data_IF_457123054184
#
_entry.id   IF_457123054184
#
_cell.length_a   1.000
_cell.length_b   1.000
_cell.length_c   1.000
_cell.angle_alpha   90.00
_cell.angle_beta   90.00
_cell.angle_gamma   90.00
#
_symmetry.space_group_name_H-M   'P 1'
#
loop_
_entity.id
_entity.type
_entity.pdbx_description
1 polymer ?
#
# COMPACT_ATOMS: atom_id res chain seq x y z
N UNK A 1 42.99 -15.94 -15.72
CA UNK A 1 43.91 -14.36 -16.21
C UNK A 1 43.18 -13.87 -17.08
N UNK A 2 42.90 -12.51 -16.86
CA UNK A 2 42.03 -11.51 -17.80
C UNK A 2 43.17 -10.54 -18.27
N UNK A 3 43.77 -10.67 -18.75
CA UNK A 3 44.94 -9.56 -19.23
C UNK A 3 46.66 -10.02 -18.78
N UNK A 4 46.68 -10.95 -18.61
CA UNK A 4 47.92 -10.68 -17.40
C UNK A 4 47.91 -10.43 -16.20
N UNK A 5 46.87 -10.09 -15.82
CA UNK A 5 46.50 -9.40 -14.54
C UNK A 5 46.07 -10.59 -13.46
N UNK A 6 46.77 -10.72 -11.76
CA UNK A 6 46.02 -11.66 -10.94
C UNK A 6 44.73 -11.15 -10.66
N UNK A 7 43.98 -11.60 -10.38
CA UNK A 7 42.68 -11.65 -10.08
C UNK A 7 42.59 -12.72 -9.20
N UNK A 8 41.76 -12.18 -7.96
CA UNK A 8 41.13 -12.78 -7.09
C UNK A 8 39.71 -12.91 -6.83
N UNK A 9 39.04 -14.41 -7.34
CA UNK A 9 37.56 -13.87 -7.14
C UNK A 9 37.29 -14.55 -5.80
N UNK A 10 36.65 -13.84 -5.09
CA UNK A 10 35.67 -14.26 -3.73
C UNK A 10 34.26 -14.73 -3.91
N UNK A 11 33.91 -15.66 -3.80
CA UNK A 11 32.55 -16.01 -3.82
C UNK A 11 32.25 -16.00 -2.19
N UNK A 12 31.16 -15.34 -1.82
CA UNK A 12 30.63 -15.38 0.09
C UNK A 12 29.37 -15.89 -0.36
N UNK A 13 28.67 -17.22 -0.11
CA UNK A 13 27.16 -17.86 -0.14
C UNK A 13 26.90 -16.38 1.38
N UNK A 14 25.32 -16.46 1.07
CA UNK A 14 24.50 -16.17 2.09
C UNK A 14 24.13 -17.24 2.86
N UNK A 15 24.57 -16.35 4.00
CA UNK A 15 24.12 -16.83 5.81
C UNK A 15 22.41 -17.05 5.39
N UNK A 16 22.04 -17.86 6.84
CA UNK A 16 20.88 -18.30 6.62
C UNK A 16 19.58 -17.30 7.53
N UNK A 17 20.60 -16.20 8.23
CA UNK A 17 19.63 -15.29 9.27
C UNK A 17 20.13 -13.85 8.71
N UNK A 18 19.27 -12.75 8.60
CA UNK A 18 19.39 -11.45 8.46
C UNK A 18 19.10 -10.83 10.06
N UNK A 19 19.78 -10.22 10.12
CA UNK A 19 20.63 -9.01 9.37
C UNK A 19 22.08 -9.98 10.00
N UNK A 20 23.16 -9.62 9.14
CA UNK A 20 24.48 -9.63 9.61
C UNK A 20 25.35 -8.81 10.11
N UNK A 21 25.72 -8.71 11.03
CA UNK A 21 26.92 -7.83 12.20
C UNK A 21 27.77 -7.91 11.64
N UNK A 22 28.70 -6.96 11.44
CA UNK A 22 30.30 -6.58 11.99
C UNK A 22 30.55 -6.43 13.46
N UNK A 23 31.16 -7.40 14.00
CA UNK A 23 31.96 -7.47 15.24
C UNK A 23 32.79 -6.40 15.31
N UNK A 24 33.47 -5.74 16.11
CA UNK A 24 34.11 -5.05 16.51
C UNK A 24 34.43 -4.89 17.52
N UNK A 25 35.54 -5.17 18.52
CA UNK A 25 35.92 -5.05 19.95
C UNK A 25 34.44 -5.21 20.95
N UNK A 26 33.67 -4.14 21.21
CA UNK A 26 32.35 -4.15 21.62
C UNK A 26 31.25 -3.50 20.95
N UNK A 27 31.76 -3.11 19.87
CA UNK A 27 30.59 -2.27 19.00
C UNK A 27 30.47 -3.59 17.91
N UNK A 28 29.28 -3.50 17.54
CA UNK A 28 28.32 -4.09 16.47
C UNK A 28 27.46 -3.60 15.97
N UNK A 29 27.64 -3.76 14.23
CA UNK A 29 27.22 -2.69 13.33
C UNK A 29 26.65 -3.28 12.29
N UNK A 30 26.03 -2.77 11.63
CA UNK A 30 25.04 -3.46 10.07
C UNK A 30 25.15 -2.47 9.24
N UNK A 31 26.21 -2.88 8.31
CA UNK A 31 26.75 -2.52 6.68
C UNK A 31 25.68 -2.69 5.32
N UNK A 32 25.67 -2.00 4.80
CA UNK A 32 24.76 -1.72 4.07
C UNK A 32 25.41 -1.15 2.42
N UNK A 33 25.28 -1.80 1.31
CA UNK A 33 25.95 -1.23 -0.11
C UNK A 33 25.39 -0.61 -0.63
N UNK A 34 25.76 0.67 -0.77
CA UNK A 34 25.45 2.06 -1.27
C UNK A 34 27.03 2.33 -2.58
N UNK A 35 26.28 2.06 -3.73
CA UNK A 35 26.80 1.63 -4.90
C UNK A 35 28.46 1.36 -4.53
N UNK A 36 29.47 2.09 -4.83
CA UNK A 36 30.92 1.70 -4.63
C UNK A 36 31.07 1.54 -2.90
N UNK A 37 30.55 1.92 -1.92
CA UNK A 37 30.87 2.40 -0.39
C UNK A 37 30.19 0.97 0.10
N UNK A 38 30.85 1.13 1.45
CA UNK A 38 30.01 0.19 2.39
C UNK A 38 29.66 1.20 3.70
N UNK A 39 28.71 1.64 3.86
CA UNK A 39 27.89 2.57 4.96
C UNK A 39 27.22 1.93 5.96
N UNK A 40 27.33 2.57 7.58
CA UNK A 40 26.73 1.61 8.43
C UNK A 40 25.15 2.18 8.13
N UNK A 41 24.44 1.18 7.93
CA UNK A 41 22.86 1.06 8.15
C UNK A 41 21.71 2.08 8.67
N UNK A 42 21.48 2.80 8.26
CA UNK A 42 20.25 3.91 9.08
C UNK A 42 19.30 3.26 10.18
N UNK A 43 18.88 3.47 11.52
CA UNK A 43 17.77 2.99 12.21
C UNK A 43 16.99 2.63 11.27
N UNK A 44 16.29 3.04 9.82
CA UNK A 44 15.38 2.21 8.94
C UNK A 44 15.79 0.92 8.36
N UNK A 45 16.90 0.84 7.77
CA UNK A 45 17.53 0.24 6.76
C UNK A 45 17.52 -1.03 7.85
N UNK A 46 18.25 -0.73 9.32
CA UNK A 46 18.42 -1.88 10.26
C UNK A 46 17.20 -2.63 10.79
N UNK A 47 15.98 -1.78 10.70
CA UNK A 47 14.46 -2.26 10.96
C UNK A 47 14.10 -3.20 9.44
N UNK A 48 14.40 -2.34 8.59
CA UNK A 48 14.28 -3.43 7.07
C UNK A 48 14.67 -5.04 7.25
N UNK A 49 16.25 -4.77 7.42
CA UNK A 49 16.70 -6.01 7.41
C UNK A 49 15.92 -7.07 8.81
N UNK A 50 16.23 -6.56 9.94
CA UNK A 50 15.21 -7.53 10.56
C UNK A 50 14.03 -7.98 10.31
N UNK A 51 12.93 -7.25 10.01
CA UNK A 51 12.16 -7.66 9.51
C UNK A 51 12.49 -8.54 8.32
N UNK A 52 13.03 -8.89 7.04
CA UNK A 52 13.41 -9.37 6.24
C UNK A 52 14.35 -10.77 7.23
N UNK A 53 14.91 -11.00 7.78
CA UNK A 53 15.63 -12.20 8.67
C UNK A 53 14.00 -12.54 9.18
N UNK A 54 13.51 -12.17 10.06
CA UNK A 54 12.02 -12.90 10.57
C UNK A 54 10.91 -13.04 9.05
N UNK A 55 11.36 -12.85 8.16
CA UNK A 55 10.41 -13.38 7.06
C UNK A 55 8.95 -12.88 7.42
N UNK A 56 8.81 -11.29 7.65
CA UNK A 56 7.85 -10.59 7.79
C UNK A 56 7.75 -9.44 7.26
N UNK A 57 6.67 -8.40 6.78
CA UNK A 57 6.61 -7.58 6.41
C UNK A 57 5.75 -6.30 7.47
N UNK A 58 6.01 -5.02 7.40
CA UNK A 58 5.67 -3.62 7.94
C UNK A 58 4.04 -4.29 8.68
N UNK A 59 3.48 -4.23 7.37
CA UNK A 59 2.05 -4.57 7.70
C UNK A 59 1.19 -5.58 8.41
N UNK A 60 2.09 -7.12 8.05
CA UNK A 60 2.09 -8.01 9.17
C UNK A 60 2.65 -7.86 10.92
N UNK A 61 3.16 -6.76 10.91
CA UNK A 61 2.83 -6.66 12.09
C UNK A 61 2.17 -6.31 13.10
N UNK A 62 1.67 -6.72 14.27
CA UNK A 62 0.60 -6.33 15.36
C UNK A 62 0.68 -4.86 15.93
N UNK A 63 -0.26 -4.45 15.54
CA UNK A 63 -0.25 -2.99 16.32
C UNK A 63 -0.89 -3.02 17.76
N UNK A 64 -1.24 -1.94 18.03
CA UNK A 64 -1.53 -1.87 19.90
C UNK A 64 -3.03 -2.23 20.19
N UNK A 65 -4.03 -2.20 19.00
CA UNK A 65 -5.04 -2.91 19.56
C UNK A 65 -5.69 -4.34 18.99
N UNK A 66 -6.63 -4.40 19.78
CA UNK A 66 -6.71 -6.15 19.49
C UNK A 66 -8.53 -5.94 18.94
N UNK A 67 -8.67 -7.06 18.63
CA UNK A 67 -10.06 -6.93 17.68
C UNK A 67 -11.14 -6.85 18.23
N UNK A 68 -11.27 -6.52 19.44
CA UNK A 68 -12.26 -6.12 20.49
C UNK A 68 -12.12 -4.54 20.38
N UNK A 69 -11.39 -3.55 20.05
CA UNK A 69 -11.74 -2.66 19.95
C UNK A 69 -12.00 -1.49 18.95
N UNK A 70 -11.65 -2.53 17.65
CA UNK A 70 -11.77 -2.17 16.09
C UNK A 70 -12.73 -3.22 15.54
N UNK A 71 -13.67 -2.19 14.83
CA UNK A 71 -14.94 -2.91 13.92
C UNK A 71 -14.51 -3.04 12.38
N UNK A 72 -14.97 -4.06 11.59
CA UNK A 72 -14.55 -4.27 10.05
C UNK A 72 -15.97 -4.50 9.36
N UNK A 73 -17.04 -3.93 9.97
CA UNK A 73 -18.55 -4.15 9.63
C UNK A 73 -18.39 -3.36 7.78
N UNK A 74 -17.46 -2.92 7.64
CA UNK A 74 -17.84 -2.50 5.95
C UNK A 74 -17.02 -3.55 4.99
N UNK A 75 -15.64 -3.84 5.77
CA UNK A 75 -14.92 -5.10 4.94
C UNK A 75 -15.65 -6.07 4.95
N UNK A 76 -16.67 -6.71 5.99
CA UNK A 76 -17.77 -7.84 5.60
C UNK A 76 -18.91 -7.43 5.13
N UNK A 77 -19.46 -6.54 4.92
CA UNK A 77 -20.73 -6.31 4.21
C UNK A 77 -20.20 -6.13 2.23
N UNK A 78 -18.80 -5.71 2.39
CA UNK A 78 -18.26 -5.84 0.78
C UNK A 78 -18.38 -7.36 0.96
N UNK A 79 -16.93 -7.81 1.15
CA UNK A 79 -16.92 -8.84 1.47
C UNK A 79 -18.37 -10.11 0.35
N UNK A 80 -19.13 -9.81 1.46
CA UNK A 80 -20.48 -10.51 1.34
C UNK A 80 -21.00 -10.06 -0.03
N UNK A 81 -21.19 -8.74 -0.42
CA UNK A 81 -21.49 -8.32 -1.44
C UNK A 81 -20.80 -8.97 -2.59
N UNK A 82 -19.60 -8.65 -2.81
CA UNK A 82 -18.55 -9.14 -4.18
C UNK A 82 -18.70 -10.92 -4.27
N UNK A 83 -18.75 -11.19 -3.24
CA UNK A 83 -18.75 -13.08 -3.19
C UNK A 83 -19.87 -13.50 -2.92
N UNK A 84 -20.72 -13.29 -2.31
CA UNK A 84 -21.86 -13.99 -2.09
C UNK A 84 -21.76 -14.72 -0.57
N UNK A 85 -20.16 -14.86 0.13
CA UNK A 85 -20.36 -15.61 1.22
C UNK A 85 -20.34 -15.32 2.05
N UNK A 86 -20.65 -15.69 3.51
CA UNK A 86 -20.99 -15.07 4.77
C UNK A 86 -19.35 -14.82 5.17
N UNK A 87 -19.11 -13.45 5.47
CA UNK A 87 -17.57 -13.15 6.31
C UNK A 87 -17.53 -13.76 7.53
N UNK A 88 -16.75 -14.64 7.94
CA UNK A 88 -16.52 -15.09 9.61
C UNK A 88 -15.30 -13.90 10.42
N UNK A 89 -15.91 -13.24 10.74
CA UNK A 89 -14.69 -12.28 11.54
C UNK A 89 -13.68 -12.51 11.97
N UNK A 90 -13.28 -13.90 12.95
CA UNK A 90 -12.18 -14.30 13.26
C UNK A 90 -11.17 -15.07 11.92
N UNK A 91 -12.38 -15.93 11.51
CA UNK A 91 -11.27 -17.15 10.91
C UNK A 91 -10.72 -16.32 9.12
N UNK A 92 -11.72 -15.18 8.55
CA UNK A 92 -10.88 -14.64 7.53
C UNK A 92 -10.42 -13.59 7.58
N UNK A 93 -10.47 -12.69 8.90
CA UNK A 93 -9.24 -11.82 9.18
C UNK A 93 -7.70 -12.05 9.57
N UNK A 94 -7.90 -13.82 10.51
CA UNK A 94 -6.82 -13.59 10.37
C UNK A 94 -5.78 -14.62 8.88
N UNK A 95 -7.31 -14.98 8.53
CA UNK A 95 -6.85 -15.39 6.82
C UNK A 95 -5.91 -14.63 6.21
N UNK A 96 -6.80 -13.26 6.32
CA UNK A 96 -6.32 -12.26 5.57
C UNK A 96 -5.02 -11.58 6.08
N UNK A 97 -4.65 -11.98 7.22
CA UNK A 97 -3.69 -11.28 8.11
C UNK A 97 -3.97 -10.15 8.44
N UNK A 98 -5.07 -9.42 8.40
CA UNK A 98 -5.23 -8.41 9.02
C UNK A 98 -5.93 -8.32 10.75
N UNK A 99 -5.95 -9.81 11.41
CA UNK A 99 -5.54 -9.90 12.30
C UNK A 99 -4.51 -11.21 13.13
N UNK A 100 -3.45 -11.05 14.42
CA UNK A 100 -3.18 -12.25 14.44
C UNK A 100 -4.04 -13.30 15.11
N UNK A 101 -3.29 -14.70 15.23
CA UNK A 101 -3.62 -15.88 16.13
C UNK A 101 -4.30 -15.43 17.54
N UNK A 102 -3.04 -14.68 18.20
CA UNK A 102 -4.01 -13.85 19.36
C UNK A 102 -4.54 -12.98 19.59
N UNK A 103 -5.19 -12.30 17.98
CA UNK A 103 -6.41 -11.26 18.39
C UNK A 103 -5.97 -10.37 18.41
N UNK A 104 -4.79 -9.55 18.02
CA UNK A 104 -4.51 -8.57 17.96
C UNK A 104 -4.20 -7.67 16.47
N UNK A 105 -4.79 -6.61 16.42
CA UNK A 105 -4.74 -6.33 14.81
C UNK A 105 -3.50 -5.76 14.27
N UNK A 106 -3.08 -6.44 12.88
CA UNK A 106 -1.50 -5.97 12.30
C UNK A 106 -2.05 -4.58 11.33
N UNK A 107 -0.71 -3.93 11.52
CA UNK A 107 -0.61 -2.59 10.22
C UNK A 107 -2.08 -2.77 9.33
N UNK A 108 -1.65 -3.35 9.00
CA UNK A 108 -2.77 -3.77 7.80
C UNK A 108 -4.02 -3.93 8.19
N UNK A 109 -4.36 -4.73 9.18
CA UNK A 109 -5.84 -4.54 9.40
C UNK A 109 -6.58 -3.16 9.91
N UNK A 110 -4.96 -2.03 10.63
CA UNK A 110 -5.69 -0.37 10.58
C UNK A 110 -6.23 -0.05 9.49
N UNK A 111 -5.74 -0.85 8.45
CA UNK A 111 -6.22 0.48 7.27
C UNK A 111 -7.71 0.09 6.90
N UNK A 112 -8.10 -0.94 7.24
CA UNK A 112 -9.36 -2.01 6.72
C UNK A 112 -10.40 -1.92 7.82
N UNK A 113 -10.07 -1.00 8.70
CA UNK A 113 -11.02 -1.21 10.17
C UNK A 113 -11.56 0.01 10.04
N UNK A 114 -13.32 0.33 10.36
CA UNK A 114 -13.90 1.33 10.13
C UNK A 114 -13.87 2.73 10.94
N UNK A 115 -12.88 2.73 11.70
CA UNK A 115 -12.43 3.80 12.97
C UNK A 115 -11.59 4.65 11.91
N UNK A 116 -10.82 4.35 10.88
CA UNK A 116 -10.04 5.08 10.29
C UNK A 116 -8.64 5.51 11.07
N UNK A 117 -8.35 5.28 11.98
CA UNK A 117 -6.92 5.33 13.02
C UNK A 117 -5.57 5.84 12.42
N UNK A 118 -5.75 5.79 10.77
CA UNK A 118 -4.23 6.43 10.35
C UNK A 118 -4.98 7.17 9.62
N UNK A 119 -4.54 8.43 10.31
CA UNK A 119 -4.88 9.97 9.41
C UNK A 119 -3.78 10.04 8.71
N UNK A 120 -2.28 9.48 8.30
CA UNK A 120 -1.48 9.47 7.08
C UNK A 120 -1.90 8.47 6.04
N UNK A 121 -3.34 7.97 6.21
CA UNK A 121 -3.73 6.98 4.91
C UNK A 121 -4.88 8.41 4.39
N UNK A 122 -4.43 8.39 3.21
CA UNK A 122 -5.83 9.53 2.71
C UNK A 122 -4.93 9.21 1.02
N UNK A 123 -6.07 10.20 0.08
CA UNK A 123 -6.40 10.11 -1.01
C UNK A 123 -6.89 11.86 -1.60
N UNK A 124 -6.13 12.23 -1.85
CA UNK A 124 -6.08 13.61 -2.48
C UNK A 124 -6.47 13.35 -3.99
N UNK A 125 -7.78 14.30 -4.45
CA UNK A 125 -8.16 14.45 -6.15
C UNK A 125 -8.66 15.34 -6.35
N UNK A 126 -7.70 16.07 -7.28
CA UNK A 126 -7.69 17.08 -8.18
C UNK A 126 -8.02 16.92 -9.34
N UNK A 127 -8.84 17.81 -9.94
CA UNK A 127 -9.35 18.05 -11.46
C UNK A 127 -9.01 18.97 -11.81
N UNK A 128 -8.00 19.04 -13.14
CA UNK A 128 -7.18 19.69 -13.54
C UNK A 128 -8.09 20.72 -14.99
N UNK A 129 -7.78 21.79 -15.60
CA UNK A 129 -8.76 22.27 -16.48
C UNK A 129 -7.94 21.31 -17.74
N UNK A 130 -6.71 21.47 -17.71
CA UNK A 130 -5.86 20.70 -19.17
C UNK A 130 -5.38 19.27 -18.45
N UNK A 131 -4.23 19.02 -19.55
CA UNK A 131 -3.87 17.71 -19.50
C UNK A 131 -2.70 17.64 -18.82
N UNK A 132 -2.45 19.29 -17.95
CA UNK A 132 -1.07 19.69 -17.69
C UNK A 132 -0.89 19.88 -16.01
N UNK A 133 -0.90 19.56 -15.08
CA UNK A 133 -0.76 19.43 -13.46
C UNK A 133 -0.10 21.53 -13.34
N UNK A 134 -0.94 22.15 -13.03
CA UNK A 134 -0.90 23.69 -11.96
C UNK A 134 0.04 24.11 -13.56
N UNK A 135 -0.90 24.87 -14.42
CA UNK A 135 -0.44 26.23 -14.90
C UNK A 135 -0.38 27.20 -13.65
N UNK A 136 0.60 28.79 -14.44
CA UNK A 136 0.18 29.79 -13.94
C UNK A 136 -0.44 30.39 -13.40
N UNK A 137 -1.49 30.07 -13.60
CA UNK A 137 -3.54 30.29 -13.64
C UNK A 137 -3.90 29.77 -12.82
N UNK A 138 -3.34 28.62 -11.98
CA UNK A 138 -4.39 27.86 -10.96
C UNK A 138 -5.31 26.56 -11.32
N UNK A 139 -5.30 26.85 -12.36
CA UNK A 139 -6.81 25.91 -13.06
C UNK A 139 -7.13 24.34 -12.71
N UNK A 140 -7.12 24.48 -10.96
CA UNK A 140 -7.79 23.53 -10.53
C UNK A 140 -9.48 23.37 -10.62
N UNK A 141 -10.29 22.42 -11.07
CA UNK A 141 -11.54 22.75 -11.28
C UNK A 141 -12.15 22.08 -10.19
N UNK A 142 -11.64 21.13 -9.67
CA UNK A 142 -12.38 20.97 -8.34
C UNK A 142 -11.12 20.04 -7.68
N UNK A 143 -11.31 19.90 -6.87
CA UNK A 143 -10.18 19.57 -5.89
C UNK A 143 -11.08 18.52 -4.08
N UNK A 144 -10.93 17.30 -3.51
CA UNK A 144 -10.99 17.15 -2.25
C UNK A 144 -9.82 16.02 -1.88
N UNK A 145 -9.86 16.31 -0.35
CA UNK A 145 -9.05 15.08 0.07
C UNK A 145 -9.77 14.48 1.30
N UNK A 146 -9.45 13.35 1.07
CA UNK A 146 -10.52 11.64 1.63
C UNK A 146 -9.22 11.99 2.74
N UNK A 147 -9.46 11.36 3.99
CA UNK A 147 -8.89 10.76 5.04
C UNK A 147 -9.36 10.45 6.09
N UNK A 148 -8.50 9.69 7.02
CA UNK A 148 -9.17 9.04 8.11
C UNK A 148 -10.43 8.01 8.46
N UNK A 149 -10.15 7.61 7.42
CA UNK A 149 -11.39 6.31 7.01
C UNK A 149 -10.54 5.36 6.73
N UNK A 150 -11.59 4.04 6.53
CA UNK A 150 -11.09 2.32 5.53
C UNK A 150 -10.20 3.23 4.34
N UNK A 151 -9.45 1.87 4.16
CA UNK A 151 -9.15 1.63 2.75
C UNK A 151 -10.19 1.54 1.48
N UNK A 152 -11.66 0.80 1.91
CA UNK A 152 -12.43 1.16 1.54
C UNK A 152 -13.23 2.00 0.96
N UNK A 153 -13.50 3.18 1.86
CA UNK A 153 -14.13 4.15 1.64
C UNK A 153 -13.43 4.95 1.22
N UNK A 154 -12.09 5.22 1.14
CA UNK A 154 -11.28 6.07 0.30
C UNK A 154 -11.28 5.25 -0.84
N UNK A 155 -10.84 4.21 -1.43
CA UNK A 155 -11.51 3.99 -3.04
C UNK A 155 -12.63 4.39 -3.29
N UNK A 156 -13.55 4.05 -2.69
CA UNK A 156 -14.94 4.47 -2.77
C UNK A 156 -15.49 5.90 -2.88
N UNK A 157 -14.79 7.15 -2.50
CA UNK A 157 -14.62 8.16 -2.34
C UNK A 157 -13.94 8.67 -3.78
N UNK A 158 -12.83 8.10 -3.90
CA UNK A 158 -11.87 8.40 -5.05
C UNK A 158 -12.64 8.25 -6.35
N UNK A 159 -13.13 6.88 -6.38
CA UNK A 159 -14.20 6.07 -7.68
C UNK A 159 -15.43 7.62 -7.95
N UNK A 160 -15.89 7.95 -6.77
CA UNK A 160 -17.03 8.76 -7.15
C UNK A 160 -16.68 9.86 -7.69
N UNK A 161 -15.36 10.74 -6.87
CA UNK A 161 -14.94 11.94 -7.24
C UNK A 161 -14.97 11.89 -8.85
N UNK A 162 -13.87 10.84 -9.16
CA UNK A 162 -13.37 10.69 -11.22
C UNK A 162 -15.27 10.26 -11.78
N UNK A 163 -15.76 9.45 -11.35
CA UNK A 163 -17.77 9.99 -11.71
C UNK A 163 -18.19 11.07 -11.84
N UNK A 164 -17.66 11.77 -10.82
CA UNK A 164 -18.61 13.37 -10.86
C UNK A 164 -17.88 14.22 -11.47
N UNK A 165 -16.47 13.91 -11.45
CA UNK A 165 -15.76 14.90 -12.57
C UNK A 165 -15.72 14.76 -13.62
N UNK A 166 -16.14 13.26 -14.44
CA UNK A 166 -15.38 12.49 -16.08
C UNK A 166 -16.74 13.23 -16.55
N UNK A 167 -16.35 13.62 -18.27
CA UNK A 167 -17.67 14.19 -19.09
C UNK A 167 -17.87 12.17 -19.95
N UNK A 168 -19.65 12.06 -19.42
CA UNK A 168 -19.92 11.13 -20.15
C UNK A 168 -20.73 11.70 -21.43
N UNK A 169 -20.41 12.05 -22.58
CA UNK A 169 -20.94 12.20 -23.50
C UNK A 169 -21.52 11.02 -24.11
N UNK A 170 -23.02 11.68 -24.25
CA UNK A 170 -23.70 10.22 -25.22
C UNK A 170 -24.41 10.37 -26.54
N UNK A 171 -24.17 9.79 -27.52
CA UNK A 171 -24.58 9.46 -28.60
C UNK A 171 -26.22 8.44 -29.02
N UNK A 172 -26.70 8.80 -29.73
CA UNK A 172 -27.74 7.93 -30.48
C UNK A 172 -27.49 7.64 -31.53
N UNK A 173 -27.47 5.70 -31.86
CA UNK A 173 -27.06 5.19 -33.00
C UNK A 173 -28.52 4.17 -33.10
N UNK A 174 -28.78 4.85 -34.24
CA UNK A 174 -30.35 3.89 -33.99
C UNK A 174 -31.11 3.99 -33.18
N UNK A 175 -31.78 3.24 -32.52
CA UNK A 175 -32.55 3.23 -31.44
C UNK A 175 -31.90 2.63 -29.90
N UNK A 176 -30.50 3.03 -30.06
CA UNK A 176 -29.51 2.50 -28.72
C UNK A 176 -29.05 3.80 -28.37
N UNK A 177 -28.89 4.41 -26.66
CA UNK A 177 -28.02 4.94 -26.43
C UNK A 177 -26.85 4.93 -26.15
N UNK A 178 -25.53 5.03 -26.84
CA UNK A 178 -24.02 4.68 -26.26
C UNK A 178 -23.79 5.92 -25.73
N UNK A 179 -22.80 4.96 -24.61
CA UNK A 179 -22.39 6.26 -24.06
C UNK A 179 -20.71 5.95 -23.86
N UNK A 180 -19.93 7.07 -24.10
CA UNK A 180 -18.82 7.08 -24.41
C UNK A 180 -18.06 7.92 -22.80
N UNK A 181 -17.54 7.25 -22.26
CA UNK A 181 -16.68 7.71 -20.78
C UNK A 181 -15.41 8.15 -21.03
N UNK A 182 -14.79 9.57 -20.79
CA UNK A 182 -13.59 9.65 -20.95
C UNK A 182 -12.61 8.72 -19.83
N UNK A 183 -13.18 8.57 -18.56
CA UNK A 183 -12.20 7.39 -18.11
C UNK A 183 -12.87 6.11 -18.19
N UNK A 184 -12.32 4.77 -19.09
CA UNK A 184 -13.00 3.79 -19.26
C UNK A 184 -13.22 3.67 -17.48
N UNK A 185 -13.77 2.37 -17.07
CA UNK A 185 -14.08 2.01 -15.58
C UNK A 185 -12.43 0.71 -15.46
N UNK A 186 -12.36 0.20 -16.50
CA UNK A 186 -11.48 -0.85 -15.95
C UNK A 186 -9.84 0.04 -15.86
N UNK A 187 -9.31 1.26 -17.07
CA UNK A 187 -8.32 1.68 -16.63
C UNK A 187 -8.83 2.30 -15.15
N UNK A 188 -9.60 3.07 -14.68
CA UNK A 188 -9.84 3.67 -13.68
C UNK A 188 -9.53 2.98 -12.14
N UNK A 189 -10.20 1.77 -12.28
CA UNK A 189 -10.07 0.44 -11.27
C UNK A 189 -8.46 0.40 -11.09
N UNK A 190 -7.75 -0.13 -12.67
CA UNK A 190 -6.68 -0.53 -12.30
C UNK A 190 -5.40 0.56 -11.68
N UNK A 191 -5.47 2.16 -11.75
CA UNK A 191 -5.34 2.99 -11.45
C UNK A 191 -5.36 2.92 -9.88
N UNK A 192 -6.27 2.47 -9.20
CA UNK A 192 -6.98 2.80 -7.96
C UNK A 192 -6.37 1.85 -7.15
N UNK A 193 -6.06 0.81 -7.77
CA UNK A 193 -5.43 -0.88 -6.85
C UNK A 193 -4.59 -1.03 -7.20
#
# INVERSE_FOLDING_TARGET
MKEGRLCIDLEIANGPHYPYYYVHEKTREIYVRRGDRSEIATVIEQNNLILKGMNKTYDALPGSYNLSDVSFTLLAATFKKETGDDFDLVKDLVSMGFVTEEGKVTNAGLLFCDQGYLKQSKVVCTRWKGTEKGSVEGDALDDEEFTGMSLITLLSNAEAFIRTNSKNPWSIRGMRREEKSDYPFKAVREVLV
#
